data_IF_137251350655
#
_entry.id   IF_137251350655
#
_cell.length_a   1.000
_cell.length_b   1.000
_cell.length_c   1.000
_cell.angle_alpha   90.00
_cell.angle_beta   90.00
_cell.angle_gamma   90.00
#
_symmetry.space_group_name_H-M   'P 1'
#
loop_
_entity.id
_entity.type
_entity.pdbx_description
1 polymer ?
#
# COMPACT_ATOMS: atom_id res chain seq x y z
N UNK A 1 13.55 61.68 12.90
CA UNK A 1 14.76 61.08 13.24
C UNK A 1 14.05 60.03 13.53
N UNK A 2 14.04 58.86 12.22
CA UNK A 2 13.77 57.56 12.40
C UNK A 2 14.32 56.45 13.36
N UNK A 3 13.96 55.57 14.00
CA UNK A 3 14.26 54.97 15.20
C UNK A 3 14.83 53.82 14.69
N UNK A 4 16.26 53.13 14.39
CA UNK A 4 16.81 52.17 13.91
C UNK A 4 16.54 51.18 14.23
N UNK A 5 16.32 50.71 15.53
CA UNK A 5 15.79 49.99 16.60
C UNK A 5 14.42 49.10 15.70
N UNK A 6 13.63 50.07 15.39
CA UNK A 6 12.36 49.67 15.00
C UNK A 6 12.73 48.57 13.54
N UNK A 7 13.19 49.04 12.91
CA UNK A 7 13.93 48.67 11.33
C UNK A 7 14.32 47.45 11.43
N UNK A 8 15.36 46.79 12.40
CA UNK A 8 16.19 45.89 13.04
C UNK A 8 15.38 45.11 13.70
N UNK A 9 14.33 45.21 13.98
CA UNK A 9 13.47 44.05 14.83
C UNK A 9 12.18 44.07 13.77
N UNK A 10 11.71 44.83 13.30
CA UNK A 10 10.81 44.23 11.79
C UNK A 10 11.77 43.23 10.68
N UNK A 11 12.67 43.64 10.52
CA UNK A 11 13.72 42.77 9.43
C UNK A 11 14.47 41.37 10.39
N UNK A 12 14.30 41.60 11.57
CA UNK A 12 14.77 40.32 12.27
C UNK A 12 12.94 39.06 12.25
N UNK A 13 12.03 40.18 12.63
CA UNK A 13 10.59 38.94 12.21
C UNK A 13 10.71 38.91 10.95
N UNK A 14 10.80 39.26 10.21
CA UNK A 14 10.53 38.56 8.74
C UNK A 14 11.61 37.85 8.31
N UNK A 15 12.95 37.80 8.92
CA UNK A 15 13.95 36.62 8.68
C UNK A 15 13.49 35.25 9.32
N UNK A 16 12.97 35.45 10.69
CA UNK A 16 12.26 34.41 11.60
C UNK A 16 11.38 33.72 10.98
N UNK A 17 10.45 34.53 10.58
CA UNK A 17 9.16 33.96 9.40
C UNK A 17 9.26 33.16 8.19
N UNK A 18 10.17 33.74 7.88
CA UNK A 18 11.01 33.02 6.34
C UNK A 18 11.24 31.81 6.44
N UNK A 19 12.34 31.74 7.62
CA UNK A 19 13.33 30.38 8.08
C UNK A 19 11.98 29.71 8.86
N UNK A 20 10.94 30.07 9.46
CA UNK A 20 9.65 28.99 9.92
C UNK A 20 9.22 28.52 8.54
N UNK A 21 8.64 29.50 7.31
CA UNK A 21 8.03 29.26 6.21
C UNK A 21 9.11 28.04 5.16
N UNK A 22 10.50 28.44 5.12
CA UNK A 22 11.40 27.78 4.44
C UNK A 22 11.51 25.92 4.97
N UNK A 23 11.47 25.91 6.57
CA UNK A 23 11.74 24.76 7.50
C UNK A 23 10.57 23.74 7.31
N UNK A 24 9.06 24.60 7.65
CA UNK A 24 8.06 23.84 7.92
C UNK A 24 7.52 23.87 6.74
N UNK A 25 8.09 22.43 5.88
CA UNK A 25 7.20 21.93 4.69
C UNK A 25 6.29 20.73 5.76
N UNK A 26 5.14 21.02 5.71
CA UNK A 26 4.07 20.31 6.29
C UNK A 26 4.33 18.99 5.65
N UNK A 27 4.53 17.42 6.34
CA UNK A 27 5.01 16.40 5.89
C UNK A 27 3.17 15.64 4.65
N UNK A 28 3.48 15.34 3.74
CA UNK A 28 2.31 15.43 2.70
C UNK A 28 1.56 14.55 4.04
N UNK A 29 0.12 14.66 3.90
CA UNK A 29 -0.56 13.53 4.68
C UNK A 29 -0.74 12.21 3.69
N UNK A 30 -0.24 11.40 3.77
CA UNK A 30 -0.12 9.97 3.30
C UNK A 30 -1.79 9.55 3.27
N UNK A 31 -2.64 9.75 4.06
CA UNK A 31 -3.83 9.46 4.38
C UNK A 31 -5.21 10.28 3.17
N UNK A 32 -4.28 11.45 2.70
CA UNK A 32 -4.95 12.02 2.02
C UNK A 32 -4.88 11.36 0.22
N UNK A 33 -3.17 10.67 0.17
CA UNK A 33 -2.81 10.36 -0.91
C UNK A 33 -3.43 8.93 -1.37
N UNK A 34 -3.43 8.35 -2.92
CA UNK A 34 -3.92 7.72 -3.95
C UNK A 34 -5.40 7.11 -3.18
N UNK A 35 -5.94 5.40 -3.37
CA UNK A 35 -7.12 5.64 -3.23
C UNK A 35 -7.35 4.82 -2.05
N UNK A 36 -6.70 4.26 -0.95
CA UNK A 36 -7.09 3.67 0.10
C UNK A 36 -7.62 4.82 1.12
N UNK A 37 -8.56 4.42 2.43
CA UNK A 37 -8.28 5.00 3.48
C UNK A 37 -8.34 4.15 4.79
N UNK A 38 -7.80 4.58 5.68
CA UNK A 38 -7.42 4.09 7.03
C UNK A 38 -7.46 4.60 8.29
N UNK A 39 -7.49 4.08 8.87
CA UNK A 39 -7.24 4.51 10.35
C UNK A 39 -6.11 3.41 10.87
N UNK A 40 -5.08 4.22 11.67
CA UNK A 40 -3.98 3.88 12.62
C UNK A 40 -3.47 5.29 13.96
N UNK A 41 -3.27 4.46 14.47
CA UNK A 41 -2.17 5.20 16.00
C UNK A 41 -0.96 5.21 15.12
N UNK A 42 -0.64 6.68 14.87
CA UNK A 42 0.30 6.91 14.51
C UNK A 42 1.67 6.46 15.23
N UNK A 43 1.30 6.43 16.44
CA UNK A 43 2.58 6.02 17.62
C UNK A 43 2.31 4.60 17.69
N UNK A 44 2.21 3.86 17.01
CA UNK A 44 2.24 2.02 16.65
C UNK A 44 2.72 1.82 15.29
N UNK A 45 1.96 2.24 14.49
CA UNK A 45 2.74 1.96 13.13
C UNK A 45 3.08 3.26 11.84
N UNK A 46 4.18 2.82 11.31
CA UNK A 46 4.73 3.78 10.42
C UNK A 46 3.93 3.23 8.92
N UNK A 47 3.66 4.06 8.25
CA UNK A 47 3.03 4.31 6.85
C UNK A 47 3.71 4.47 5.66
N UNK A 48 4.32 4.34 4.77
CA UNK A 48 4.92 4.54 3.46
C UNK A 48 4.17 4.17 2.79
N UNK A 49 3.68 4.99 1.98
CA UNK A 49 3.12 5.16 0.31
C UNK A 49 4.16 5.17 -1.07
N UNK A 50 3.99 3.95 -1.93
CA UNK A 50 4.89 4.40 -3.21
C UNK A 50 3.87 4.08 -4.52
N UNK A 51 4.73 4.42 -5.51
CA UNK A 51 4.03 3.66 -6.72
C UNK A 51 5.04 2.78 -7.48
N UNK A 52 4.46 1.61 -7.92
CA UNK A 52 4.77 0.61 -8.79
C UNK A 52 4.44 0.50 -10.14
N UNK A 53 5.32 0.33 -11.11
CA UNK A 53 4.74 0.21 -12.38
C UNK A 53 4.58 -1.65 -12.25
N UNK A 54 2.78 -2.04 -12.53
CA UNK A 54 2.83 -3.14 -12.76
C UNK A 54 3.20 -3.65 -13.98
N UNK A 55 3.63 -4.57 -14.05
CA UNK A 55 4.26 -6.04 -15.81
C UNK A 55 3.65 -6.73 -15.50
N UNK A 56 2.79 -7.49 -15.47
CA UNK A 56 2.51 -8.81 -15.32
C UNK A 56 2.80 -9.74 -16.53
N UNK A 57 3.01 -10.98 -16.80
CA UNK A 57 3.51 -11.84 -17.33
C UNK A 57 2.46 -13.14 -17.59
N UNK A 58 2.34 -13.37 -19.03
CA UNK A 58 1.99 -14.65 -19.42
C UNK A 58 2.16 -15.27 -18.36
N UNK A 59 3.21 -15.65 -17.64
CA UNK A 59 4.01 -17.06 -17.09
C UNK A 59 3.47 -16.97 -15.87
N UNK A 60 4.00 -15.85 -15.20
CA UNK A 60 3.27 -15.42 -13.87
C UNK A 60 1.72 -15.72 -13.26
N UNK A 61 0.80 -14.92 -14.61
CA UNK A 61 -0.46 -15.56 -14.31
C UNK A 61 -0.57 -17.10 -14.37
N UNK A 62 -0.47 -17.78 -15.43
CA UNK A 62 -0.55 -18.71 -15.61
C UNK A 62 -0.18 -20.24 -14.33
N UNK A 63 1.48 -19.34 -13.93
CA UNK A 63 1.83 -20.42 -12.71
C UNK A 63 0.93 -19.92 -11.84
N UNK A 64 0.10 -18.80 -10.94
CA UNK A 64 -0.81 -18.49 -10.21
C UNK A 64 -1.98 -19.27 -10.38
N UNK A 65 -2.39 -19.28 -11.72
CA UNK A 65 -3.42 -19.77 -11.73
C UNK A 65 -3.45 -21.97 -11.59
N UNK A 66 -2.76 -22.11 -12.17
CA UNK A 66 -2.50 -23.60 -12.07
C UNK A 66 -2.49 -23.99 -10.56
N UNK A 67 -1.49 -23.04 -9.80
CA UNK A 67 -1.46 -23.49 -7.88
C UNK A 67 -3.00 -23.55 -7.92
N UNK A 68 -3.57 -22.49 -8.64
CA UNK A 68 -5.51 -22.35 -7.88
C UNK A 68 -5.64 -23.78 -8.72
N UNK A 69 -5.35 -24.69 -9.00
CA UNK A 69 -6.26 -25.60 -9.97
C UNK A 69 -6.35 -25.61 -11.03
N UNK A 70 -6.26 -24.99 -12.07
CA UNK A 70 -6.50 -25.13 -13.33
C UNK A 70 -4.88 -25.49 -14.07
N UNK A 71 -5.20 -26.38 -14.62
CA UNK A 71 -3.93 -26.98 -15.05
C UNK A 71 -3.60 -26.47 -16.73
N UNK A 72 -4.59 -25.98 -16.98
CA UNK A 72 -4.25 -25.45 -18.31
C UNK A 72 -5.25 -23.77 -18.38
N UNK A 73 -4.45 -22.88 -18.05
CA UNK A 73 -5.60 -21.32 -18.30
C UNK A 73 -5.50 -20.87 -19.52
N UNK A 74 -7.00 -20.50 -19.56
CA UNK A 74 -6.87 -19.79 -21.40
C UNK A 74 -6.18 -18.62 -21.58
N UNK A 75 -4.85 -18.45 -22.10
CA UNK A 75 -4.06 -18.16 -23.40
C UNK A 75 -4.36 -17.22 -23.49
N UNK A 76 -5.50 -17.10 -23.94
CA UNK A 76 -6.41 -15.53 -24.30
C UNK A 76 -6.60 -15.01 -23.50
N UNK A 77 -7.49 -15.15 -22.63
CA UNK A 77 -7.54 -14.33 -21.48
C UNK A 77 -6.34 -13.82 -20.36
N UNK A 78 -5.16 -14.67 -20.62
CA UNK A 78 -4.06 -14.24 -19.72
C UNK A 78 -3.58 -13.69 -20.57
N UNK A 79 -3.58 -13.23 -22.01
CA UNK A 79 -2.71 -12.40 -23.37
C UNK A 79 -3.68 -11.09 -22.40
N UNK A 80 -5.62 -10.81 -22.41
CA UNK A 80 -6.05 -9.56 -22.51
C UNK A 80 -5.60 -9.17 -20.83
N UNK A 81 -5.45 -10.00 -19.98
CA UNK A 81 -4.54 -9.86 -18.53
C UNK A 81 -3.20 -8.69 -18.21
N UNK A 82 -2.68 -9.28 -19.61
CA UNK A 82 -1.36 -8.39 -19.29
C UNK A 82 -1.24 -7.70 -20.11
N UNK A 83 -1.84 -7.54 -21.39
CA UNK A 83 -2.57 -6.28 -22.13
C UNK A 83 -2.91 -5.08 -21.34
N UNK A 84 -3.80 -5.38 -20.71
CA UNK A 84 -4.94 -4.52 -20.00
C UNK A 84 -3.63 -3.61 -18.41
N UNK A 85 -3.04 -4.63 -18.12
CA UNK A 85 -2.40 -4.00 -16.54
C UNK A 85 -0.58 -3.67 -17.20
N UNK A 86 -0.06 -4.17 -18.14
CA UNK A 86 1.52 -3.89 -18.10
C UNK A 86 1.38 -2.33 -18.10
N UNK A 87 1.86 -1.67 -17.20
CA UNK A 87 2.74 -0.26 -17.47
C UNK A 87 1.65 0.25 -16.28
N UNK A 88 0.47 -0.30 -15.82
CA UNK A 88 -0.29 0.74 -14.97
C UNK A 88 0.24 0.69 -13.72
N UNK A 89 -0.12 2.16 -13.05
CA UNK A 89 0.47 2.54 -11.72
C UNK A 89 -0.38 2.00 -10.69
N UNK A 90 0.33 0.78 -9.94
CA UNK A 90 0.29 0.40 -8.72
C UNK A 90 0.24 1.60 -7.53
N UNK A 91 -0.27 1.33 -6.38
CA UNK A 91 -0.49 1.83 -5.16
C UNK A 91 0.10 1.10 -4.50
N UNK A 92 1.46 0.80 -3.64
CA UNK A 92 2.02 0.24 -2.51
C UNK A 92 1.89 1.02 -1.15
N UNK A 93 0.65 0.38 -0.21
CA UNK A 93 0.97 0.95 0.82
C UNK A 93 1.72 -0.10 1.78
N UNK A 94 2.71 0.66 2.75
CA UNK A 94 3.49 -0.52 3.86
C UNK A 94 3.68 0.23 4.88
N UNK A 95 3.07 -1.05 5.45
CA UNK A 95 2.25 -0.52 7.38
C UNK A 95 3.77 -1.23 8.29
N UNK A 96 4.28 -0.79 9.14
CA UNK A 96 5.62 -1.29 9.64
C UNK A 96 5.33 -1.13 11.06
N UNK A 97 4.77 -1.72 12.22
CA UNK A 97 5.24 -1.11 13.20
C UNK A 97 6.45 -1.21 13.95
N UNK A 98 6.12 0.10 15.05
CA UNK A 98 7.14 0.42 15.52
C UNK A 98 8.17 -0.45 16.85
N UNK A 99 6.74 -1.57 17.38
CA UNK A 99 7.58 -2.14 18.29
C UNK A 99 8.42 -3.20 18.07
N UNK A 100 9.44 -3.49 18.63
CA UNK A 100 10.74 -4.83 18.36
C UNK A 100 9.57 -6.32 17.75
N UNK A 101 9.91 -6.77 16.61
CA UNK A 101 9.46 -8.14 16.00
C UNK A 101 10.42 -8.64 15.33
N UNK A 102 10.12 -10.06 15.30
CA UNK A 102 11.16 -10.85 14.01
C UNK A 102 11.17 -10.90 13.12
N UNK A 103 10.34 -10.50 12.39
CA UNK A 103 10.52 -10.55 10.80
C UNK A 103 10.38 -8.95 10.25
N UNK A 104 11.20 -8.73 9.32
CA UNK A 104 10.75 -7.84 8.25
C UNK A 104 9.86 -6.89 8.88
N UNK A 105 8.55 -7.60 9.37
CA UNK A 105 7.60 -6.52 10.03
C UNK A 105 6.58 -6.11 9.42
N UNK A 106 6.39 -5.81 8.00
CA UNK A 106 6.13 -5.21 7.06
C UNK A 106 4.29 -5.72 6.31
N UNK A 107 3.23 -5.29 7.16
CA UNK A 107 1.78 -5.65 6.38
C UNK A 107 2.11 -4.38 4.80
N UNK A 108 1.58 -5.13 3.88
CA UNK A 108 1.07 -4.67 2.42
C UNK A 108 -0.09 -4.71 2.04
N UNK A 109 -0.34 -3.66 1.29
CA UNK A 109 -1.51 -3.81 0.75
C UNK A 109 -1.45 -2.86 -0.73
N UNK A 110 -1.75 -2.92 -1.80
CA UNK A 110 -1.21 -3.16 -3.01
C UNK A 110 -2.95 -2.73 -3.60
N UNK A 111 -2.92 -1.37 -4.23
CA UNK A 111 -4.46 -0.83 -5.05
C UNK A 111 -3.91 -0.79 -6.63
N UNK A 112 -4.82 -1.24 -7.62
CA UNK A 112 -4.70 -1.27 -8.99
C UNK A 112 -6.19 -0.43 -9.34
N UNK A 113 -5.76 -0.28 -10.51
CA UNK A 113 -7.59 0.75 -11.39
C UNK A 113 -8.17 -0.72 -11.66
N UNK A 114 -9.39 -0.69 -11.35
CA UNK A 114 -10.30 -1.81 -12.14
C UNK A 114 -10.42 -1.80 -13.57
N UNK A 115 -9.63 -2.27 -14.33
CA UNK A 115 -9.45 -2.00 -15.74
C UNK A 115 -10.62 -2.63 -16.98
N UNK A 116 -10.99 -3.78 -15.81
CA UNK A 116 -12.08 -4.72 -16.30
C UNK A 116 -13.95 -4.50 -16.01
N UNK A 117 -13.62 -3.19 -14.85
CA UNK A 117 -14.87 -2.98 -13.92
C UNK A 117 -15.27 -4.19 -13.64
N UNK A 118 -14.79 -5.18 -12.77
CA UNK A 118 -15.23 -6.33 -12.10
C UNK A 118 -15.58 -6.00 -10.59
N UNK A 119 -17.13 -6.35 -10.93
CA UNK A 119 -18.69 -6.09 -9.90
C UNK A 119 -18.31 -6.72 -8.92
N UNK A 120 -17.45 -7.81 -8.67
CA UNK A 120 -17.65 -8.87 -7.14
C UNK A 120 -15.84 -9.02 -7.21
N UNK A 121 -15.79 -9.80 -5.64
CA UNK A 121 -14.42 -9.89 -5.51
C UNK A 121 -14.35 -11.61 -6.34
N UNK A 122 -15.18 -12.20 -6.31
CA UNK A 122 -15.44 -13.32 -6.63
C UNK A 122 -14.52 -13.01 -8.46
N UNK A 123 -15.16 -12.17 -9.27
CA UNK A 123 -14.53 -12.48 -10.26
C UNK A 123 -13.19 -11.74 -10.77
N UNK A 124 -12.45 -10.72 -9.02
CA UNK A 124 -11.24 -10.58 -9.14
C UNK A 124 -10.32 -11.76 -9.13
N UNK A 125 -11.13 -12.63 -7.98
CA UNK A 125 -10.20 -13.49 -7.86
C UNK A 125 -10.25 -14.62 -8.82
N UNK A 126 -11.49 -14.36 -9.50
CA UNK A 126 -10.51 -15.42 -10.68
C UNK A 126 -9.90 -15.54 -11.72
N UNK A 127 -9.59 -14.22 -11.89
CA UNK A 127 -8.17 -13.53 -12.70
C UNK A 127 -6.73 -13.15 -11.70
N UNK A 128 -7.19 -12.90 -10.31
CA UNK A 128 -5.93 -12.40 -9.70
C UNK A 128 -5.53 -13.37 -8.30
N UNK A 129 -6.45 -14.30 -8.07
CA UNK A 129 -5.97 -15.36 -7.03
C UNK A 129 -4.99 -16.37 -6.98
N UNK A 130 -4.39 -16.50 -5.50
CA UNK A 130 -2.98 -16.79 -5.69
C UNK A 130 -3.31 -18.11 -3.95
N UNK A 131 -3.13 -18.91 -4.50
CA UNK A 131 -3.53 -20.77 -3.44
C UNK A 131 -2.33 -20.80 -2.72
N UNK A 132 -1.27 -20.04 -2.66
CA UNK A 132 0.06 -20.37 -1.96
C UNK A 132 0.01 -19.62 -0.76
N UNK A 133 1.08 -20.52 0.73
CA UNK A 133 1.09 -19.08 1.56
C UNK A 133 1.83 -18.27 1.85
N UNK A 134 1.46 -17.13 1.84
CA UNK A 134 3.18 -16.11 1.73
C UNK A 134 3.26 -14.77 0.38
N UNK A 135 1.80 -15.25 -0.43
CA UNK A 135 1.65 -14.70 -1.52
C UNK A 135 1.31 -12.76 -1.12
N UNK A 136 1.84 -11.98 -1.70
CA UNK A 136 2.00 -10.78 -1.64
C UNK A 136 0.90 -9.87 -2.43
N UNK A 137 -0.33 -10.67 -2.96
CA UNK A 137 -1.30 -10.26 -3.71
C UNK A 137 -2.54 -10.47 -3.65
N UNK A 138 -3.23 -11.09 -2.63
CA UNK A 138 -4.40 -11.70 -2.12
C UNK A 138 -5.87 -10.42 -2.43
N UNK A 139 -6.38 -10.91 -3.53
CA UNK A 139 -7.95 -10.52 -3.66
C UNK A 139 -8.14 -9.98 -2.22
N UNK A 140 -8.86 -8.88 -2.16
CA UNK A 140 -9.13 -8.26 -0.80
C UNK A 140 -10.62 -7.88 -1.04
N UNK A 141 -10.74 -7.08 -1.96
CA UNK A 141 -12.42 -5.68 -1.98
C UNK A 141 -11.72 -5.39 -3.69
N UNK A 142 -13.08 -4.93 -3.97
CA UNK A 142 -13.45 -4.33 -5.65
C UNK A 142 -13.93 -3.48 -5.22
N UNK A 143 -14.07 -2.03 -6.43
CA UNK A 143 -15.23 -1.03 -6.51
C UNK A 143 -15.24 -0.75 -7.97
N UNK A 144 -15.92 -0.03 -8.35
CA UNK A 144 -16.19 0.65 -9.70
C UNK A 144 -14.63 1.30 -10.23
N UNK A 145 -13.57 1.64 -9.24
CA UNK A 145 -12.27 2.14 -9.64
C UNK A 145 -11.12 1.51 -9.48
N UNK A 146 -11.55 0.70 -8.50
CA UNK A 146 -9.71 0.21 -7.63
C UNK A 146 -9.93 -1.29 -7.54
N UNK A 147 -8.96 -2.03 -7.49
CA UNK A 147 -9.41 -3.31 -6.89
C UNK A 147 -7.87 -3.26 -6.25
N UNK A 148 -8.12 -3.83 -4.56
CA UNK A 148 -7.39 -3.63 -3.56
C UNK A 148 -7.36 -5.55 -3.21
N UNK A 149 -5.73 -5.58 -3.15
CA UNK A 149 -5.01 -6.40 -2.69
C UNK A 149 -4.09 -6.45 -1.17
N UNK A 150 -4.16 -7.90 -0.46
CA UNK A 150 -3.16 -7.74 0.65
C UNK A 150 -2.37 -8.55 0.36
N UNK A 151 -0.99 -8.17 1.05
CA UNK A 151 -0.19 -9.30 1.17
C UNK A 151 0.01 -9.79 2.62
N UNK A 152 -0.01 -11.58 2.26
CA UNK A 152 -0.16 -12.74 3.13
C UNK A 152 1.09 -12.55 4.08
N UNK A 153 0.85 -12.16 5.68
CA UNK A 153 1.82 -12.39 6.49
C UNK A 153 2.75 -13.45 7.03
N UNK A 154 2.31 -14.85 5.62
CA UNK A 154 2.60 -15.93 5.69
C UNK A 154 2.14 -17.47 7.11
N UNK A 155 3.05 -18.34 7.15
CA UNK A 155 2.45 -18.20 8.09
C UNK A 155 2.65 -18.15 10.13
N UNK A 156 3.11 -17.06 9.89
CA UNK A 156 3.58 -16.82 11.11
C UNK A 156 4.29 -18.00 12.32
N UNK A 157 5.38 -18.07 11.37
CA UNK A 157 6.63 -19.11 11.96
C UNK A 157 7.31 -18.18 13.12
N UNK A 158 7.74 -18.98 14.54
CA UNK A 158 8.50 -18.18 15.58
C UNK A 158 9.73 -18.02 15.22
N UNK A 159 10.93 -17.22 15.47
CA UNK A 159 12.06 -17.71 15.39
C UNK A 159 12.90 -17.73 16.47
N UNK A 160 12.07 -17.74 17.87
CA UNK A 160 12.57 -18.36 18.75
C UNK A 160 12.54 -17.24 19.55
N UNK A 161 12.79 -15.77 18.93
CA UNK A 161 12.86 -14.85 19.73
C UNK A 161 12.21 -14.26 21.31
N UNK A 162 10.97 -14.97 21.19
CA UNK A 162 9.91 -14.09 22.11
C UNK A 162 9.08 -13.15 21.68
N UNK A 163 9.88 -12.15 20.47
CA UNK A 163 9.11 -11.25 20.04
C UNK A 163 7.91 -11.55 18.99
N UNK A 164 6.58 -10.44 18.90
CA UNK A 164 5.97 -10.24 17.84
C UNK A 164 5.75 -10.90 16.90
N UNK A 165 5.16 -11.13 15.99
CA UNK A 165 5.40 -11.09 14.05
C UNK A 165 5.05 -9.74 13.64
N UNK A 166 5.88 -9.12 13.06
CA UNK A 166 5.49 -7.80 12.75
C UNK A 166 4.78 -7.25 11.67
N UNK A 167 4.72 -8.94 11.03
CA UNK A 167 3.15 -8.23 9.24
C UNK A 167 1.98 -8.69 10.49
N UNK A 168 1.86 -9.64 11.09
CA UNK A 168 0.85 -9.83 11.65
C UNK A 168 0.49 -8.69 12.57
N UNK A 169 0.87 -8.11 13.06
CA UNK A 169 0.87 -7.08 14.26
C UNK A 169 0.14 -5.56 13.72
N UNK A 170 0.98 -5.48 12.21
CA UNK A 170 0.44 -4.40 11.31
C UNK A 170 -0.97 -4.47 10.76
N UNK A 171 -0.94 -6.15 10.24
CA UNK A 171 -2.09 -6.86 9.83
C UNK A 171 -3.50 -6.22 11.06
N UNK A 172 -3.34 -6.76 12.30
CA UNK A 172 -4.05 -6.81 12.94
C UNK A 172 -4.60 -5.23 13.27
N UNK A 173 -4.19 -4.30 13.45
CA UNK A 173 -4.18 -2.86 13.76
C UNK A 173 -4.34 -2.11 12.21
N UNK A 174 -4.06 -2.30 11.37
CA UNK A 174 -4.72 -1.89 10.07
C UNK A 174 -5.91 -2.16 9.51
N UNK A 175 -5.78 -3.95 8.94
CA UNK A 175 -7.17 -4.67 8.22
C UNK A 175 -8.46 -3.88 8.64
N UNK A 176 -8.58 -3.97 10.29
CA UNK A 176 -10.30 -3.50 10.30
C UNK A 176 -10.66 -2.00 10.03
N UNK A 177 -9.86 -1.21 9.45
CA UNK A 177 -10.02 -0.03 9.32
C UNK A 177 -9.74 0.49 7.96
N UNK A 178 -9.01 -0.59 6.77
CA UNK A 178 -8.76 -0.63 5.27
C UNK A 178 -10.13 -0.32 4.25
N UNK A 179 -10.41 0.63 3.69
CA UNK A 179 -11.37 0.69 2.70
C UNK A 179 -11.05 1.63 1.45
N UNK A 180 -11.65 1.94 1.00
CA UNK A 180 -11.61 2.47 -0.37
C UNK A 180 -11.74 4.14 -0.19
N UNK A 181 -11.28 5.25 -1.09
CA UNK A 181 -11.83 6.15 -0.74
C UNK A 181 -13.47 6.48 -1.72
N UNK A 182 -14.05 7.36 -0.87
CA UNK A 182 -15.07 7.63 -1.56
C UNK A 182 -14.64 8.62 -2.65
#
# INVERSE_FOLDING_TARGET
MKNPISLFFVVMLVVAAFAVFMFYKPEPDLRKMGPLTYEVDDSLVSVELGGEVFVPTIAEFRAMKQECGDPDPDNRRLSELVDAFTGEQMYRYRFTPFAPHQDPGTFIVSVLSNKFGYESLETVRADFDQCYAGGDRYPRDVNDDWIMFVGGCGTGFSDDSGLPIGCMEAFRLVSPTLGFRE
#
